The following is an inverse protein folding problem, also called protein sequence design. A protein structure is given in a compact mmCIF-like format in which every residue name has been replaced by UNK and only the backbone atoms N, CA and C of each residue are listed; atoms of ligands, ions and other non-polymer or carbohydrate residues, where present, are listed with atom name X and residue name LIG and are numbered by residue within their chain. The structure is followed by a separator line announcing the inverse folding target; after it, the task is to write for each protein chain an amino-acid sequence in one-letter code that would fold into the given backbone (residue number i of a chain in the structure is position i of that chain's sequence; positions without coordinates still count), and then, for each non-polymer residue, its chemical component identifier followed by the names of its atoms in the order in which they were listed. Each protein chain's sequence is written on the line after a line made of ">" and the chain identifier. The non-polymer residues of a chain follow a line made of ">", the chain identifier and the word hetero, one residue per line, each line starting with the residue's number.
data_IF_769243292730
#
_entry.id   IF_769243292730
#
_cell.length_a   1.000
_cell.length_b   1.000
_cell.length_c   1.000
_cell.angle_alpha   90.00
_cell.angle_beta   90.00
_cell.angle_gamma   90.00
#
_symmetry.space_group_name_H-M   'P 1'
#
loop_
_entity.id
_entity.type
_entity.pdbx_description
1 polymer ?
#
# COMPACT_ATOMS: atom_id res chain seq x y z
N UNK A 1 25.13 -33.42 -40.64
CA UNK A 1 24.42 -32.92 -39.65
C UNK A 1 24.62 -31.55 -39.41
N UNK A 2 23.24 -30.92 -39.59
CA UNK A 2 22.98 -29.43 -38.65
C UNK A 2 22.99 -29.88 -37.71
N UNK A 3 24.24 -28.75 -37.51
CA UNK A 3 24.21 -28.88 -35.55
C UNK A 3 22.97 -28.01 -34.83
N UNK A 4 22.39 -28.71 -34.23
CA UNK A 4 21.08 -27.89 -33.56
C UNK A 4 21.91 -27.07 -32.06
N UNK A 5 22.31 -25.89 -32.16
CA UNK A 5 22.74 -25.21 -31.31
C UNK A 5 21.46 -24.36 -30.64
N UNK A 6 21.26 -24.31 -29.01
CA UNK A 6 20.36 -24.74 -27.80
C UNK A 6 20.96 -23.01 -27.12
N UNK A 7 20.17 -22.48 -26.76
CA UNK A 7 19.71 -21.31 -26.15
C UNK A 7 20.81 -21.75 -24.65
N UNK A 8 21.50 -20.62 -23.99
CA UNK A 8 22.31 -20.66 -22.88
C UNK A 8 21.21 -21.19 -21.74
N UNK A 9 21.60 -21.52 -20.95
CA UNK A 9 20.78 -22.09 -19.67
C UNK A 9 20.14 -21.06 -19.07
N UNK A 10 20.83 -19.80 -18.45
CA UNK A 10 20.23 -18.60 -18.17
C UNK A 10 19.46 -17.82 -19.12
N UNK A 11 19.51 -17.85 -20.33
CA UNK A 11 18.12 -17.83 -21.23
C UNK A 11 17.36 -18.44 -21.23
N UNK A 12 17.37 -19.88 -21.17
CA UNK A 12 16.27 -20.82 -21.01
C UNK A 12 15.37 -20.71 -19.75
N UNK A 13 16.31 -20.72 -18.75
CA UNK A 13 15.68 -20.24 -17.30
C UNK A 13 14.95 -19.01 -17.48
N UNK A 14 15.19 -17.97 -17.89
CA UNK A 14 14.26 -16.39 -17.60
C UNK A 14 13.32 -16.34 -18.57
N UNK A 15 13.22 -17.08 -19.80
CA UNK A 15 12.31 -17.75 -20.92
C UNK A 15 10.91 -18.65 -19.87
N UNK A 16 11.29 -19.47 -19.27
CA UNK A 16 10.25 -20.27 -18.81
C UNK A 16 10.02 -19.97 -17.53
N UNK A 17 10.35 -18.92 -16.54
CA UNK A 17 10.11 -17.88 -15.49
C UNK A 17 9.46 -17.36 -16.10
N UNK A 18 9.50 -16.48 -17.03
CA UNK A 18 8.61 -15.12 -17.32
C UNK A 18 7.28 -15.87 -18.08
N UNK A 19 7.71 -17.16 -18.68
CA UNK A 19 6.49 -17.63 -19.62
C UNK A 19 5.41 -18.19 -18.37
N UNK A 20 5.99 -18.46 -17.60
CA UNK A 20 4.59 -19.62 -16.10
C UNK A 20 4.19 -17.77 -15.52
N UNK A 21 5.39 -17.22 -15.27
CA UNK A 21 4.92 -16.31 -14.56
C UNK A 21 3.43 -15.02 -15.12
N UNK A 22 3.67 -14.95 -16.39
CA UNK A 22 2.70 -14.25 -17.31
C UNK A 22 1.68 -15.07 -17.32
N UNK A 23 1.50 -16.35 -17.30
CA UNK A 23 0.37 -17.20 -17.45
C UNK A 23 -0.36 -17.23 -16.08
N UNK A 24 0.40 -17.53 -15.20
CA UNK A 24 -0.06 -17.30 -14.14
C UNK A 24 -0.78 -16.14 -13.52
N UNK A 25 -0.06 -14.74 -13.87
CA UNK A 25 -0.34 -13.52 -13.81
C UNK A 25 -1.57 -12.57 -14.62
N UNK A 26 -1.87 -13.96 -15.63
CA UNK A 26 -3.55 -13.26 -16.64
C UNK A 26 -4.17 -13.61 -15.60
N UNK A 27 -4.32 -15.16 -15.26
CA UNK A 27 -5.21 -15.86 -14.48
C UNK A 27 -5.77 -15.10 -13.16
N UNK A 28 -4.32 -14.75 -12.23
CA UNK A 28 -4.89 -13.90 -11.59
C UNK A 28 -5.22 -12.28 -11.35
N UNK A 29 -4.48 -11.79 -12.67
CA UNK A 29 -5.42 -10.64 -12.80
C UNK A 29 -7.22 -10.58 -13.27
N UNK A 30 -7.45 -11.87 -13.76
CA UNK A 30 -9.05 -12.01 -13.86
C UNK A 30 -9.35 -12.03 -12.74
N UNK A 31 -9.18 -13.51 -12.41
CA UNK A 31 -9.51 -13.70 -10.93
C UNK A 31 -9.98 -12.41 -9.80
N UNK A 32 -8.91 -11.78 -9.30
CA UNK A 32 -8.74 -10.90 -8.57
C UNK A 32 -9.47 -9.67 -9.54
N UNK A 33 -9.91 -9.47 -10.25
CA UNK A 33 -10.72 -8.14 -10.97
C UNK A 33 -12.10 -8.81 -11.11
N UNK A 34 -12.35 -9.76 -10.97
CA UNK A 34 -14.09 -10.37 -11.31
C UNK A 34 -14.68 -10.33 -9.47
N UNK A 35 -13.52 -10.59 -8.75
CA UNK A 35 -13.94 -10.53 -7.05
C UNK A 35 -15.27 -9.66 -6.69
N UNK A 36 -16.09 -9.48 -6.33
CA UNK A 36 -16.78 -8.89 -5.36
C UNK A 36 -15.88 -7.86 -4.65
N UNK A 37 -16.21 -6.21 -4.26
CA UNK A 37 -15.64 -5.65 -3.72
C UNK A 37 -15.36 -6.14 -2.09
N UNK A 38 -16.04 -6.76 -1.54
CA UNK A 38 -16.71 -7.04 -0.49
C UNK A 38 -16.09 -8.92 -0.29
N UNK A 39 -14.93 -9.40 -1.17
CA UNK A 39 -14.65 -10.30 -0.83
C UNK A 39 -13.02 -10.06 -0.17
N UNK A 40 -13.36 -11.55 0.57
CA UNK A 40 -11.96 -11.78 1.68
C UNK A 40 -10.97 -11.92 1.06
N UNK A 41 -9.92 -11.16 1.37
CA UNK A 41 -8.47 -11.03 0.96
C UNK A 41 -8.16 -10.34 -0.31
N UNK A 42 -9.22 -9.77 -1.08
CA UNK A 42 -9.13 -9.12 -1.96
C UNK A 42 -8.12 -8.40 -2.51
N UNK A 43 -7.58 -7.47 -1.21
CA UNK A 43 -6.65 -6.28 -1.00
C UNK A 43 -4.86 -7.24 -1.48
N UNK A 44 -4.82 -8.14 -0.56
CA UNK A 44 -3.80 -9.39 -0.70
C UNK A 44 -3.59 -10.08 -2.17
N UNK A 45 -4.76 -10.35 -3.03
CA UNK A 45 -4.24 -10.83 -4.33
C UNK A 45 -3.58 -9.76 -5.08
N UNK A 46 -4.38 -8.34 -4.60
CA UNK A 46 -3.66 -7.29 -5.81
C UNK A 46 -2.47 -6.75 -5.20
N UNK A 47 -1.84 -7.42 -3.30
CA UNK A 47 -0.77 -6.79 -3.55
C UNK A 47 0.46 -8.18 -3.94
N UNK A 48 -0.13 -9.00 -4.08
CA UNK A 48 0.42 -10.10 -5.18
C UNK A 48 0.67 -10.16 -6.09
N UNK A 49 -0.45 -9.69 -7.15
CA UNK A 49 -0.62 -9.18 -8.19
C UNK A 49 0.82 -8.27 -8.63
N UNK A 50 0.89 -7.00 -8.00
CA UNK A 50 1.71 -6.30 -7.98
C UNK A 50 3.11 -6.63 -7.60
N UNK A 51 3.64 -7.35 -6.60
CA UNK A 51 4.81 -7.97 -6.02
C UNK A 51 5.17 -9.11 -7.67
N UNK A 52 4.38 -9.84 -7.73
CA UNK A 52 4.87 -10.60 -9.12
C UNK A 52 5.00 -10.23 -10.35
N UNK A 53 4.17 -8.91 -10.71
CA UNK A 53 4.78 -7.83 -11.78
C UNK A 53 6.00 -7.21 -11.78
N UNK A 54 6.27 -6.94 -10.83
CA UNK A 54 7.43 -5.89 -10.52
C UNK A 54 8.73 -6.78 -10.52
N UNK A 55 8.28 -8.56 -10.07
CA UNK A 55 9.60 -9.48 -10.76
C UNK A 55 9.48 -9.49 -12.04
N UNK A 56 8.51 -9.71 -12.53
CA UNK A 56 8.59 -10.02 -14.09
C UNK A 56 9.33 -9.20 -14.60
N UNK A 57 9.16 -7.87 -14.38
CA UNK A 57 9.57 -6.30 -14.77
C UNK A 57 10.99 -6.24 -14.61
N UNK A 58 11.64 -6.71 -13.64
CA UNK A 58 12.93 -6.70 -13.33
C UNK A 58 13.63 -8.11 -14.48
N UNK A 59 12.83 -9.21 -14.46
CA UNK A 59 13.03 -10.58 -15.05
C UNK A 59 13.10 -10.12 -16.66
N UNK A 60 11.79 -9.33 -16.93
CA UNK A 60 12.27 -8.61 -18.30
C UNK A 60 13.47 -7.92 -18.69
N UNK A 61 13.85 -6.93 -17.83
CA UNK A 61 15.10 -6.22 -18.27
C UNK A 61 16.11 -7.06 -18.41
N UNK A 62 16.39 -7.75 -17.16
CA UNK A 62 17.54 -9.06 -17.49
C UNK A 62 17.46 -9.80 -18.48
N UNK A 63 16.37 -10.50 -18.73
CA UNK A 63 16.43 -10.83 -20.04
C UNK A 63 16.59 -10.22 -21.57
N UNK A 64 16.21 -8.48 -21.71
CA UNK A 64 16.70 -8.15 -22.89
C UNK A 64 18.25 -7.69 -22.83
N UNK A 65 18.84 -7.45 -21.51
CA UNK A 65 20.60 -7.13 -21.09
C UNK A 65 21.22 -8.52 -21.79
N UNK A 66 20.42 -9.90 -21.96
CA UNK A 66 20.80 -11.39 -21.50
C UNK A 66 20.80 -11.31 -23.17
N UNK A 67 19.66 -10.80 -23.34
CA UNK A 67 19.59 -11.16 -25.24
C UNK A 67 20.11 -10.09 -26.15
N UNK A 68 20.78 -8.51 -25.25
CA UNK A 68 22.08 -7.83 -26.45
C UNK A 68 23.20 -8.65 -25.91
N UNK A 69 23.53 -8.86 -25.19
CA UNK A 69 25.06 -9.70 -24.83
C UNK A 69 25.41 -11.02 -25.34
N UNK A 70 24.25 -11.85 -25.40
CA UNK A 70 23.97 -13.05 -25.87
C UNK A 70 23.71 -13.28 -27.34
N UNK A 71 24.20 -13.65 -28.34
CA UNK A 71 23.56 -13.62 -29.80
C UNK A 71 22.78 -15.37 -29.61
N UNK A 72 21.43 -14.53 -30.05
CA UNK A 72 20.62 -16.08 -30.33
C UNK A 72 21.30 -16.92 -31.10
N UNK A 73 21.00 -18.37 -31.29
CA UNK A 73 21.21 -18.98 -32.09
C UNK A 73 20.83 -19.14 -33.27
N UNK A 74 21.35 -19.87 -34.68
CA UNK A 74 20.87 -19.60 -35.91
C UNK A 74 18.97 -19.49 -36.06
N UNK A 75 18.39 -19.52 -36.79
CA UNK A 75 17.52 -19.41 -37.10
C UNK A 75 16.82 -20.57 -37.89
N UNK A 76 15.89 -21.32 -37.79
CA UNK A 76 15.96 -22.74 -39.08
C UNK A 76 15.44 -22.16 -40.16
N UNK A 77 15.84 -22.29 -41.68
CA UNK A 77 15.53 -21.87 -42.96
C UNK A 77 14.24 -21.94 -42.88
N UNK A 78 13.86 -20.67 -43.12
CA UNK A 78 12.10 -20.29 -43.35
C UNK A 78 11.61 -19.38 -44.00
N UNK A 79 10.82 -19.21 -44.91
CA UNK A 79 10.42 -18.48 -45.71
C UNK A 79 10.60 -16.66 -45.18
N UNK A 80 10.80 -15.61 -46.00
CA UNK A 80 11.49 -13.98 -45.18
C UNK A 80 9.93 -13.84 -44.43
N UNK A 81 8.72 -13.97 -44.64
CA UNK A 81 7.68 -13.20 -44.34
C UNK A 81 7.30 -13.95 -42.75
N UNK A 82 8.09 -15.09 -42.40
CA UNK A 82 7.77 -16.36 -41.22
C UNK A 82 9.15 -15.17 -40.82
N UNK A 83 10.23 -14.82 -40.74
CA UNK A 83 11.49 -14.52 -40.17
C UNK A 83 10.96 -13.18 -39.28
N UNK A 84 10.41 -12.54 -40.80
CA UNK A 84 10.13 -10.94 -40.20
C UNK A 84 8.73 -11.37 -39.48
N UNK A 85 7.36 -11.99 -39.33
CA UNK A 85 6.58 -12.30 -38.12
C UNK A 85 7.25 -12.42 -36.79
N UNK A 86 8.16 -13.53 -37.30
CA UNK A 86 8.74 -14.06 -35.87
C UNK A 86 9.72 -12.86 -35.27
N UNK A 87 10.28 -11.80 -35.87
CA UNK A 87 11.01 -10.99 -35.42
C UNK A 87 9.78 -9.84 -34.70
N UNK A 88 9.19 -9.88 -35.41
CA UNK A 88 8.04 -8.66 -34.90
C UNK A 88 7.15 -8.84 -33.59
N UNK A 89 6.85 -10.39 -33.53
CA UNK A 89 6.23 -10.79 -32.36
C UNK A 89 7.68 -10.88 -31.20
N UNK A 90 8.48 -11.41 -31.57
CA UNK A 90 9.45 -11.27 -30.15
C UNK A 90 9.67 -9.78 -29.68
N UNK A 91 9.69 -9.09 -30.47
CA UNK A 91 9.96 -7.39 -30.33
C UNK A 91 8.54 -6.78 -29.65
N UNK A 92 7.51 -7.29 -29.96
CA UNK A 92 6.23 -7.11 -29.40
C UNK A 92 6.25 -7.32 -28.06
N UNK A 93 6.20 -8.71 -27.91
CA UNK A 93 6.57 -9.70 -26.99
C UNK A 93 7.70 -8.69 -25.85
N UNK A 94 8.87 -8.14 -26.03
CA UNK A 94 9.49 -6.87 -25.06
C UNK A 94 9.08 -5.76 -24.74
N UNK A 95 8.47 -5.26 -25.85
CA UNK A 95 7.59 -4.27 -25.69
C UNK A 95 6.15 -4.28 -24.53
N UNK A 96 5.58 -5.19 -24.77
CA UNK A 96 4.41 -5.63 -23.87
C UNK A 96 5.05 -6.64 -22.02
N UNK A 97 5.81 -6.82 -22.42
CA UNK A 97 6.70 -7.64 -20.96
C UNK A 97 7.37 -6.40 -19.64
N UNK A 98 8.23 -5.34 -20.73
CA UNK A 98 8.29 -3.94 -20.04
C UNK A 98 7.06 -3.37 -19.88
N UNK A 99 6.29 -2.75 -20.87
CA UNK A 99 5.37 -1.95 -20.56
C UNK A 99 4.12 -2.23 -19.62
N UNK A 100 3.74 -3.54 -19.53
CA UNK A 100 2.68 -4.37 -19.30
C UNK A 100 2.80 -3.85 -17.51
N UNK A 101 3.92 -4.61 -17.39
CA UNK A 101 4.17 -4.30 -15.37
C UNK A 101 4.25 -2.97 -15.58
N UNK A 102 5.34 -1.86 -16.46
CA UNK A 102 5.31 -0.64 -16.09
C UNK A 102 4.10 0.23 -15.90
N UNK A 103 2.83 0.05 -16.66
CA UNK A 103 1.80 0.33 -17.05
C UNK A 103 0.80 0.10 -15.39
N UNK A 104 1.03 -0.88 -14.99
CA UNK A 104 0.93 -1.56 -13.35
C UNK A 104 1.39 -0.60 -12.30
N UNK A 105 2.62 -0.20 -12.71
CA UNK A 105 3.53 0.62 -11.35
C UNK A 105 3.02 2.04 -11.73
N UNK A 106 3.35 3.04 -12.89
CA UNK A 106 2.36 3.94 -13.49
C UNK A 106 0.90 4.13 -12.84
N UNK A 107 0.22 3.09 -12.89
CA UNK A 107 -1.16 2.97 -12.04
C UNK A 107 -1.30 2.91 -10.39
N UNK A 108 -0.33 2.36 -10.25
CA UNK A 108 -0.80 2.58 -8.52
C UNK A 108 0.41 4.11 -7.89
N UNK A 109 1.39 4.25 -8.70
CA UNK A 109 1.95 5.69 -8.56
C UNK A 109 1.43 6.69 -8.71
N UNK A 110 0.41 6.53 -9.87
CA UNK A 110 -0.61 7.71 -9.74
C UNK A 110 -1.66 7.64 -9.53
N UNK A 111 -2.44 6.81 -8.43
CA UNK A 111 -3.47 6.40 -7.74
C UNK A 111 -3.58 7.57 -6.67
N UNK A 112 -5.17 8.21 -6.69
CA UNK A 112 -5.42 8.80 -6.09
C UNK A 112 -5.32 8.47 -4.08
N UNK A 113 -5.28 7.39 -4.04
CA UNK A 113 -5.96 6.16 -3.14
C UNK A 113 -4.18 6.36 -2.36
N UNK A 114 -2.92 6.22 -3.18
CA UNK A 114 -2.10 6.58 -2.37
C UNK A 114 -1.38 5.33 -1.83
N UNK A 115 -2.38 4.08 -1.52
CA UNK A 115 -1.95 3.10 -1.29
C UNK A 115 -0.04 2.24 -1.49
N UNK A 116 0.39 1.61 -0.37
CA UNK A 116 1.41 1.16 -0.68
C UNK A 116 2.07 0.10 -1.49
N UNK A 117 3.08 0.04 -2.04
CA UNK A 117 3.30 -1.36 -2.94
C UNK A 117 4.36 -2.27 -1.81
N UNK A 118 3.40 -3.02 -1.48
CA UNK A 118 4.78 -3.87 -0.58
C UNK A 118 4.68 -5.13 -1.37
N UNK A 119 6.03 -5.83 -1.43
CA UNK A 119 6.56 -6.66 -2.20
C UNK A 119 6.41 -7.48 -1.17
N UNK A 120 5.45 -8.54 -1.78
CA UNK A 120 5.33 -10.04 -0.71
C UNK A 120 5.82 -9.89 0.80
N UNK A 121 4.78 -8.63 0.85
CA UNK A 121 4.39 -8.28 2.40
C UNK A 121 5.83 -7.72 3.21
N UNK A 122 7.26 -7.92 2.69
CA UNK A 122 8.31 -7.31 3.13
C UNK A 122 8.99 -6.41 2.76
N UNK A 123 8.88 -5.65 1.86
CA UNK A 123 9.45 -4.57 1.13
C UNK A 123 8.67 -3.27 0.41
N UNK A 124 9.01 -2.64 0.84
CA UNK A 124 8.10 -1.63 0.30
C UNK A 124 8.37 -1.13 -0.57
N UNK A 125 7.93 -0.88 -1.73
CA UNK A 125 7.95 -0.35 -3.34
C UNK A 125 7.95 1.00 -3.34
N UNK A 126 8.62 1.85 -3.86
CA UNK A 126 8.63 3.25 -3.65
C UNK A 126 7.55 3.17 -4.77
N UNK A 127 6.52 4.63 -4.89
CA UNK A 127 5.98 5.00 -6.00
C UNK A 127 7.24 5.89 -6.94
N UNK A 128 7.01 6.00 -8.58
CA UNK A 128 7.21 6.70 -8.96
C UNK A 128 7.35 8.43 -8.76
N UNK A 129 8.28 8.81 -8.27
CA UNK A 129 7.95 10.41 -7.47
C UNK A 129 7.44 11.39 -8.87
N UNK A 130 7.58 11.30 -10.16
CA UNK A 130 6.72 11.97 -10.82
C UNK A 130 5.39 12.17 -10.56
N UNK A 131 4.95 11.08 -10.23
CA UNK A 131 3.31 11.46 -10.43
C UNK A 131 3.08 11.94 -8.15
N UNK A 132 4.47 12.05 -7.58
CA UNK A 132 3.45 12.43 -6.22
C UNK A 132 3.07 14.05 -6.13
N UNK A 133 3.32 14.91 -6.91
CA UNK A 133 3.63 16.44 -6.94
C UNK A 133 2.19 16.56 -7.63
N UNK A 134 1.24 15.18 -8.17
CA UNK A 134 0.24 15.88 -9.32
C UNK A 134 -0.85 15.67 -8.06
N UNK A 135 -2.01 16.50 -8.40
CA UNK A 135 -3.42 16.99 -7.82
C UNK A 135 -3.85 15.74 -7.51
N UNK A 136 -4.72 15.52 -6.75
CA UNK A 136 -5.22 14.48 -6.06
C UNK A 136 -6.86 14.17 -8.17
N UNK A 137 -7.21 15.61 -8.06
CA UNK A 137 -7.93 15.18 -9.32
C UNK A 137 -7.55 15.21 -10.57
N UNK A 138 -6.04 15.38 -10.97
CA UNK A 138 -5.37 14.89 -12.17
C UNK A 138 -5.44 13.47 -11.88
N UNK A 139 -4.99 13.10 -10.79
CA UNK A 139 -4.53 11.62 -10.06
C UNK A 139 -5.79 10.39 -10.72
N UNK A 140 -7.26 11.45 -9.89
CA UNK A 140 -8.38 10.43 -10.35
C UNK A 140 -9.04 11.03 -12.08
N UNK A 141 -8.55 11.72 -12.93
CA UNK A 141 -8.94 11.41 -13.74
C UNK A 141 -7.99 10.76 -15.14
N UNK A 142 -6.42 10.06 -14.50
CA UNK A 142 -5.68 9.27 -14.99
C UNK A 142 -5.80 7.48 -14.79
N UNK A 143 -6.93 7.99 -13.71
CA UNK A 143 -6.96 6.71 -13.09
C UNK A 143 -7.42 5.49 -13.92
N UNK A 144 -8.71 5.98 -14.32
CA UNK A 144 -9.91 5.01 -15.84
C UNK A 144 -8.91 4.82 -17.05
N UNK A 145 -8.10 5.61 -17.50
CA UNK A 145 -7.27 5.66 -18.40
C UNK A 145 -6.13 4.52 -18.42
N UNK A 146 -5.64 4.55 -17.05
CA UNK A 146 -3.88 3.47 -17.12
C UNK A 146 -4.75 2.18 -16.36
N UNK A 147 -5.77 2.27 -16.08
CA UNK A 147 -6.44 1.27 -15.83
C UNK A 147 -6.77 0.07 -16.83
N UNK A 148 -7.55 1.16 -17.72
CA UNK A 148 -7.72 0.80 -19.24
C UNK A 148 -6.68 0.18 -20.26
N UNK A 149 -5.76 1.10 -20.03
CA UNK A 149 -4.35 0.91 -21.04
C UNK A 149 -3.57 -0.56 -20.04
N UNK A 150 -3.89 -0.67 -18.88
CA UNK A 150 -3.03 -1.96 -18.45
C UNK A 150 -3.93 -3.49 -18.68
N UNK A 151 -5.34 -3.09 -18.62
CA UNK A 151 -5.91 -4.20 -18.90
C UNK A 151 -5.85 -4.49 -20.59
N UNK A 152 -6.18 -3.34 -21.03
CA UNK A 152 -5.77 -4.02 -22.54
C UNK A 152 -4.63 -4.35 -22.78
N UNK A 153 -3.56 -4.08 -22.33
CA UNK A 153 -2.29 -5.13 -22.97
C UNK A 153 -2.21 -6.34 -22.65
N UNK A 154 -3.39 -6.88 -21.71
CA UNK A 154 -3.39 -8.21 -21.09
C UNK A 154 -3.63 -8.93 -22.20
N UNK A 155 -4.83 -8.49 -23.72
CA UNK A 155 -5.16 -8.98 -24.36
C UNK A 155 -4.36 -8.89 -25.41
N UNK A 156 -3.34 -8.19 -25.40
CA UNK A 156 -1.93 -7.88 -26.63
C UNK A 156 -1.42 -9.40 -26.17
N UNK A 157 -0.81 -9.63 -24.73
CA UNK A 157 -0.27 -10.70 -24.76
C UNK A 157 -0.65 -11.84 -24.71
N UNK A 158 -1.96 -11.89 -24.69
CA UNK A 158 -2.90 -13.16 -24.89
C UNK A 158 -2.60 -13.87 -26.62
N UNK A 159 -2.99 -12.47 -27.44
CA UNK A 159 -2.96 -12.46 -28.82
C UNK A 159 -1.53 -13.03 -29.42
N UNK A 160 -0.08 -12.33 -29.00
CA UNK A 160 0.87 -12.67 -29.15
C UNK A 160 1.78 -14.12 -28.82
N UNK A 161 0.58 -14.76 -27.52
CA UNK A 161 0.84 -15.78 -26.80
C UNK A 161 0.71 -16.76 -27.43
N UNK A 162 -0.60 -16.34 -28.25
CA UNK A 162 -1.53 -17.40 -29.10
C UNK A 162 -1.12 -17.67 -30.52
N UNK A 163 0.02 -16.95 -31.09
CA UNK A 163 1.00 -16.70 -32.16
C UNK A 163 2.31 -17.51 -31.92
N UNK A 164 2.81 -16.98 -30.82
CA UNK A 164 4.24 -17.53 -30.40
C UNK A 164 4.20 -19.00 -30.20
N UNK A 165 3.03 -19.65 -29.31
CA UNK A 165 3.09 -20.55 -29.19
C UNK A 165 2.62 -21.29 -30.33
N UNK A 166 1.95 -21.05 -31.32
CA UNK A 166 1.20 -21.63 -32.26
C UNK A 166 2.49 -21.70 -33.41
N UNK A 167 3.08 -20.86 -33.50
CA UNK A 167 4.33 -21.01 -34.29
C UNK A 167 5.31 -21.98 -33.90
N UNK A 168 5.93 -21.79 -32.18
CA UNK A 168 6.40 -23.09 -31.93
C UNK A 168 5.91 -24.57 -32.92
N UNK A 169 4.40 -24.56 -32.15
CA UNK A 169 3.67 -25.86 -32.04
C UNK A 169 4.05 -26.20 -33.79
N UNK A 170 3.67 -25.49 -34.16
CA UNK A 170 3.57 -25.92 -36.00
C UNK A 170 5.26 -26.24 -36.43
N UNK A 171 6.49 -25.27 -36.27
CA UNK A 171 7.73 -25.79 -35.86
C UNK A 171 8.09 -27.27 -35.73
N UNK A 172 7.53 -27.69 -34.55
CA UNK A 172 8.05 -28.94 -34.12
C UNK A 172 6.88 -30.32 -35.10
N UNK A 173 5.39 -29.49 -35.21
CA UNK A 173 4.76 -30.95 -35.53
C UNK A 173 4.72 -30.81 -37.38
N UNK A 174 4.49 -29.88 -37.86
CA UNK A 174 4.58 -29.84 -39.21
C UNK A 174 6.04 -29.68 -40.00
N UNK A 175 6.59 -28.56 -39.68
CA UNK A 175 8.05 -28.28 -40.29
C UNK A 175 9.54 -29.09 -39.52
N UNK A 176 8.82 -30.12 -38.92
CA UNK A 176 10.01 -30.99 -37.64
C UNK A 176 10.97 -30.58 -37.61
N UNK A 177 11.31 -28.96 -37.62
CA UNK A 177 12.78 -28.56 -37.59
C UNK A 177 13.40 -28.61 -36.11
N UNK A 178 12.85 -29.23 -35.17
CA UNK A 178 13.19 -29.49 -33.64
C UNK A 178 13.40 -27.63 -33.12
N UNK A 179 12.53 -27.01 -33.40
CA UNK A 179 12.64 -25.72 -32.94
C UNK A 179 12.47 -25.58 -31.51
N UNK A 180 11.72 -25.96 -30.73
CA UNK A 180 11.78 -26.27 -29.16
C UNK A 180 12.85 -26.55 -28.75
N UNK A 181 13.23 -27.87 -29.26
CA UNK A 181 14.71 -28.36 -28.42
C UNK A 181 15.90 -27.47 -28.31
N UNK A 182 15.56 -26.25 -28.82
CA UNK A 182 16.58 -25.04 -28.44
C UNK A 182 16.55 -24.34 -27.02
N UNK A 183 15.00 -24.09 -27.21
CA UNK A 183 14.54 -23.49 -25.85
C UNK A 183 14.20 -24.62 -24.56
N UNK A 184 13.97 -25.43 -24.73
CA UNK A 184 13.69 -26.55 -23.77
C UNK A 184 14.59 -26.94 -22.86
N UNK A 185 14.32 -26.82 -21.48
CA UNK A 185 15.13 -26.91 -20.42
C UNK A 185 15.59 -28.39 -20.61
N UNK A 186 17.36 -27.79 -20.11
CA UNK A 186 18.19 -29.29 -20.08
C UNK A 186 17.99 -30.52 -20.08
N UNK A 187 16.59 -31.17 -19.42
CA UNK A 187 16.11 -32.22 -19.38
C UNK A 187 15.73 -32.90 -21.25
N UNK A 188 15.26 -32.47 -22.07
CA UNK A 188 14.66 -32.81 -23.07
C UNK A 188 15.60 -32.46 -24.67
N UNK A 189 16.10 -33.13 -24.26
CA UNK A 189 16.87 -33.57 -25.96
C UNK A 189 18.50 -33.60 -26.23
N UNK A 190 19.59 -34.69 -27.04
CA UNK A 190 20.34 -33.87 -27.69
C UNK A 190 20.65 -32.67 -28.34
N UNK A 191 21.79 -32.15 -27.93
CA UNK A 191 21.92 -30.48 -28.65
C UNK A 191 22.86 -30.07 -28.63
N UNK A 192 23.66 -29.27 -29.68
CA UNK A 192 25.14 -28.98 -29.29
C UNK A 192 25.26 -28.17 -28.36
N UNK A 193 25.06 -27.78 -27.48
CA UNK A 193 24.99 -26.66 -26.45
C UNK A 193 24.89 -25.51 -26.85
N UNK A 194 25.24 -24.19 -26.58
CA UNK A 194 24.97 -23.00 -26.95
C UNK A 194 26.42 -22.78 -28.06
N UNK A 195 26.00 -22.14 -29.33
CA UNK A 195 26.94 -21.50 -30.18
C UNK A 195 28.37 -21.19 -29.74
N UNK A 196 27.78 -20.34 -28.64
CA UNK A 196 29.02 -19.33 -27.90
C UNK A 196 29.28 -19.39 -26.72
N UNK A 197 30.37 -19.35 -26.10
CA UNK A 197 30.56 -19.15 -24.75
C UNK A 197 29.56 -18.07 -23.93
N UNK A 198 28.24 -18.20 -22.73
CA UNK A 198 27.83 -17.27 -22.64
C UNK A 198 28.49 -16.57 -21.58
N UNK A 199 28.03 -14.95 -21.40
CA UNK A 199 28.40 -14.18 -21.05
C UNK A 199 27.46 -12.91 -20.38
N UNK A 200 28.17 -12.36 -19.24
CA UNK A 200 27.42 -11.14 -18.60
C UNK A 200 26.21 -11.12 -17.58
N UNK A 201 26.56 -12.56 -16.64
CA UNK A 201 25.20 -12.81 -15.42
C UNK A 201 24.91 -11.83 -14.29
N UNK A 202 26.18 -11.29 -14.57
CA UNK A 202 26.19 -10.27 -13.43
C UNK A 202 25.67 -8.79 -13.79
N UNK A 203 26.21 -8.22 -14.90
CA UNK A 203 25.68 -7.36 -15.85
C UNK A 203 24.18 -7.15 -16.03
N UNK A 204 23.41 -8.77 -16.50
CA UNK A 204 21.83 -8.61 -16.70
C UNK A 204 21.03 -8.74 -15.02
N UNK A 205 21.88 -9.30 -14.30
CA UNK A 205 20.91 -8.73 -13.09
C UNK A 205 21.10 -7.99 -12.38
N UNK A 206 22.53 -7.66 -11.92
CA UNK A 206 23.06 -6.50 -11.58
C UNK A 206 22.36 -5.31 -11.91
N UNK A 207 22.51 -5.43 -13.67
CA UNK A 207 22.48 -3.85 -14.38
C UNK A 207 20.83 -4.13 -14.30
N UNK A 208 19.93 -5.21 -14.42
CA UNK A 208 18.66 -5.12 -14.26
C UNK A 208 17.43 -4.26 -12.94
N UNK A 209 18.58 -5.04 -11.25
CA UNK A 209 17.97 -4.31 -10.28
C UNK A 209 18.92 -2.88 -10.36
N UNK A 210 20.11 -2.70 -10.78
CA UNK A 210 20.71 -1.28 -10.62
C UNK A 210 19.81 -0.07 -11.45
N UNK A 211 19.47 -0.28 -12.57
CA UNK A 211 18.35 0.44 -12.85
C UNK A 211 17.29 1.14 -12.22
N UNK A 212 16.97 0.14 -11.36
CA UNK A 212 15.70 0.32 -10.25
C UNK A 212 16.56 0.70 -9.13
N UNK A 213 17.52 0.91 -8.79
CA UNK A 213 18.15 1.51 -7.70
C UNK A 213 18.37 2.76 -7.89
N UNK A 214 18.36 3.65 -9.37
CA UNK A 214 18.86 4.23 -10.20
C UNK A 214 17.78 5.28 -10.68
N UNK A 215 16.42 4.87 -11.07
CA UNK A 215 15.49 4.90 -10.72
C UNK A 215 14.78 5.53 -9.71
N UNK A 216 14.84 4.96 -8.46
CA UNK A 216 14.50 5.20 -7.25
C UNK A 216 14.97 6.27 -6.47
N UNK A 217 16.65 6.23 -6.83
CA UNK A 217 17.44 7.59 -6.11
C UNK A 217 17.59 8.62 -6.88
N UNK A 218 16.90 8.81 -8.03
CA UNK A 218 16.49 10.28 -8.94
C UNK A 218 15.23 10.51 -8.39
N UNK A 219 14.05 9.89 -7.89
CA UNK A 219 13.16 10.31 -7.20
C UNK A 219 13.30 11.02 -5.75
N UNK A 220 14.65 10.81 -4.86
CA UNK A 220 14.78 11.37 -3.65
C UNK A 220 15.69 12.82 -3.97
N UNK A 221 15.87 12.95 -5.24
CA UNK A 221 16.55 14.40 -6.01
C UNK A 221 15.94 15.47 -6.27
N UNK A 222 14.61 14.88 -6.97
CA UNK A 222 13.59 15.72 -7.48
C UNK A 222 12.32 16.00 -6.49
N UNK A 223 12.37 15.34 -4.81
CA UNK A 223 11.67 15.32 -3.94
C UNK A 223 12.27 16.11 -3.13
N UNK A 224 12.81 17.58 -3.90
CA UNK A 224 12.95 18.90 -2.48
C UNK A 224 11.57 19.08 -2.10
N UNK A 225 10.79 18.46 -1.18
CA UNK A 225 9.35 18.65 -0.48
C UNK A 225 9.89 18.88 1.05
N UNK A 226 10.10 20.01 1.10
CA UNK A 226 10.61 20.17 2.39
C UNK A 226 10.43 19.40 3.74
N UNK A 227 11.31 18.94 4.49
CA UNK A 227 11.40 18.41 5.77
C UNK A 227 10.90 19.18 6.41
N UNK A 228 9.69 19.52 6.69
CA UNK A 228 9.51 20.29 8.00
C UNK A 228 10.15 19.40 9.19
N UNK A 229 11.03 19.72 9.88
CA UNK A 229 11.29 19.78 10.61
C UNK A 229 10.15 19.32 11.86
N UNK A 230 10.15 17.72 12.64
CA UNK A 230 9.29 17.59 13.30
C UNK A 230 9.11 18.60 14.27
N UNK A 231 8.27 19.79 14.53
CA UNK A 231 7.45 20.34 15.09
C UNK A 231 7.73 19.46 16.78
N UNK A 232 8.62 19.83 17.29
CA UNK A 232 8.68 19.33 18.57
C UNK A 232 7.69 20.06 19.28
N UNK A 233 6.13 19.70 19.65
CA UNK A 233 5.36 20.64 20.67
C UNK A 233 6.05 19.32 21.24
N UNK A 234 6.86 19.43 22.06
CA UNK A 234 7.15 19.51 23.56
C UNK A 234 5.96 19.14 24.00
N UNK A 235 6.01 18.65 25.14
CA UNK A 235 5.23 18.45 26.78
C UNK A 235 5.48 19.53 27.05
N UNK A 236 4.64 20.81 26.65
CA UNK A 236 4.88 22.09 27.32
C UNK A 236 3.93 21.89 28.39
N UNK A 237 4.36 21.93 29.31
CA UNK A 237 2.79 22.32 30.34
C UNK A 237 1.93 23.06 30.70
N UNK A 238 0.98 23.40 31.12
CA UNK A 238 -0.04 24.12 30.94
C UNK A 238 0.42 24.98 32.30
N UNK A 239 0.99 26.20 31.56
CA UNK A 239 1.25 27.08 33.33
C UNK A 239 -0.39 27.51 33.59
N UNK A 240 -1.22 26.98 34.68
CA UNK A 240 -2.19 27.81 35.36
C UNK A 240 -2.48 26.63 36.53
N UNK A 241 -2.46 25.05 36.34
CA UNK A 241 -3.24 24.88 37.30
C UNK A 241 -2.90 23.53 37.40
N UNK A 242 -3.11 22.92 38.44
CA UNK A 242 -2.55 21.26 39.54
C UNK A 242 -3.52 20.51 39.48
N UNK A 243 -2.92 19.29 38.60
CA UNK A 243 -3.87 18.12 38.39
C UNK A 243 -4.24 17.56 39.61
N UNK A 244 -5.52 17.01 39.92
CA UNK A 244 -6.04 16.63 41.56
C UNK A 244 -6.20 15.05 40.69
N UNK A 245 -6.69 14.44 39.93
CA UNK A 245 -6.43 12.95 39.42
C UNK A 245 -5.67 12.73 38.51
N UNK A 246 -5.17 11.72 39.04
CA UNK A 246 -4.06 10.92 38.54
C UNK A 246 -4.33 9.87 37.58
N UNK A 247 -4.53 10.25 36.35
CA UNK A 247 -5.00 8.47 35.16
C UNK A 247 -4.25 7.36 35.90
N UNK A 248 -5.01 6.28 35.89
CA UNK A 248 -4.18 4.56 35.69
C UNK A 248 -4.60 4.67 34.20
N UNK A 249 -3.10 4.77 33.29
CA UNK A 249 -3.02 4.66 31.99
C UNK A 249 -3.25 2.83 31.98
N UNK A 250 -2.81 2.07 32.58
CA UNK A 250 -2.85 0.31 32.45
C UNK A 250 -4.51 0.38 32.32
N UNK A 251 -5.33 0.76 33.34
CA UNK A 251 -6.52 0.37 33.63
C UNK A 251 -7.30 1.12 32.53
N UNK A 252 -6.78 1.97 31.75
CA UNK A 252 -7.80 3.21 31.25
C UNK A 252 -7.67 2.71 29.45
N UNK A 253 -8.54 2.85 28.71
CA UNK A 253 -8.51 2.90 27.41
C UNK A 253 -8.84 4.44 26.35
N UNK A 254 -8.54 5.06 25.33
CA UNK A 254 -8.83 5.39 24.24
C UNK A 254 -8.97 4.55 23.09
N UNK A 255 -10.27 4.20 22.49
CA UNK A 255 -10.53 3.89 21.23
C UNK A 255 -11.51 4.38 20.41
N UNK A 256 -11.20 4.12 19.35
CA UNK A 256 -12.20 4.57 18.02
C UNK A 256 -12.80 3.79 17.55
N UNK A 257 -14.19 3.19 17.25
CA UNK A 257 -14.65 2.26 16.42
C UNK A 257 -16.27 2.84 15.26
N UNK A 258 -15.70 2.63 14.24
CA UNK A 258 -16.78 2.38 13.26
C UNK A 258 -16.53 1.13 12.25
N UNK A 259 -17.14 1.74 11.02
CA UNK A 259 -17.42 0.34 10.00
C UNK A 259 -16.59 0.43 8.43
N UNK A 260 -15.59 -0.27 8.07
CA UNK A 260 -15.35 -0.28 7.29
C UNK A 260 -16.26 -1.43 6.50
N UNK A 261 -16.06 -1.33 4.89
CA UNK A 261 -16.89 -2.30 4.23
C UNK A 261 -17.81 -3.20 4.67
N UNK A 262 -18.89 -2.13 5.51
CA UNK A 262 -20.08 -2.76 6.41
C UNK A 262 -19.34 -3.47 7.67
N UNK A 263 -18.45 -3.98 7.42
CA UNK A 263 -17.67 -4.40 8.80
C UNK A 263 -17.24 -3.58 10.09
N UNK A 264 -17.45 -3.78 10.90
CA UNK A 264 -16.94 -3.04 12.39
C UNK A 264 -15.37 -3.04 12.49
N UNK A 265 -14.74 -2.16 12.63
CA UNK A 265 -13.37 -1.97 13.02
C UNK A 265 -13.31 -1.30 14.26
N UNK A 266 -12.24 -1.84 15.10
CA UNK A 266 -11.96 -0.76 16.36
C UNK A 266 -10.43 -0.80 16.57
N UNK A 267 -9.97 0.73 17.08
CA UNK A 267 -8.29 1.01 16.74
C UNK A 267 -8.44 1.60 18.45
N UNK A 268 -7.10 1.47 18.78
CA UNK A 268 -6.89 2.15 20.32
C UNK A 268 -5.31 2.91 20.29
N UNK A 269 -5.34 3.84 21.21
CA UNK A 269 -4.01 4.22 21.43
C UNK A 269 -3.51 4.06 22.38
N UNK A 270 -2.16 3.27 22.24
CA UNK A 270 -1.57 2.81 23.77
C UNK A 270 -0.67 4.27 24.44
N UNK A 271 -0.13 4.94 23.65
CA UNK A 271 0.98 6.45 24.27
C UNK A 271 -0.03 7.45 24.49
N UNK A 272 -0.37 8.06 25.72
CA UNK A 272 -1.49 8.85 25.95
C UNK A 272 -1.13 9.49 27.35
N UNK A 273 -1.09 11.07 27.46
CA UNK A 273 -1.16 11.58 28.70
C UNK A 273 -1.88 12.31 29.09
N UNK A 274 -2.82 12.57 30.16
CA UNK A 274 -3.89 13.51 30.60
C UNK A 274 -3.68 14.05 32.27
N UNK A 275 -4.06 15.04 32.05
CA UNK A 275 -3.61 16.36 33.29
C UNK A 275 -5.14 16.41 33.34
N UNK A 276 -5.90 16.20 34.66
CA UNK A 276 -7.63 16.63 34.71
C UNK A 276 -7.40 17.04 36.38
N UNK A 277 -8.44 18.36 36.31
CA UNK A 277 -8.85 18.65 37.40
C UNK A 277 -10.17 18.87 37.07
N UNK A 278 -10.51 18.49 38.04
CA UNK A 278 -11.99 18.28 38.02
C UNK A 278 -12.71 17.98 39.79
N UNK A 279 -13.73 18.90 40.04
CA UNK A 279 -14.66 18.59 40.94
C UNK A 279 -15.94 18.15 40.57
N UNK A 280 -16.67 17.60 41.30
CA UNK A 280 -17.74 16.86 41.11
C UNK A 280 -18.83 18.56 41.63
N UNK A 281 -18.35 18.96 42.66
CA UNK A 281 -19.37 19.84 43.66
C UNK A 281 -19.17 20.89 42.90
N UNK A 282 -18.11 21.53 41.95
CA UNK A 282 -17.70 22.99 41.39
C UNK A 282 -17.31 23.06 39.66
N UNK A 283 -18.29 21.93 38.73
CA UNK A 283 -17.92 21.22 37.63
C UNK A 283 -17.60 22.40 36.97
N UNK A 284 -17.75 23.55 36.91
CA UNK A 284 -17.23 24.98 36.33
C UNK A 284 -16.27 24.63 36.01
N UNK A 285 -15.60 24.60 36.88
CA UNK A 285 -14.14 24.84 38.18
C UNK A 285 -12.91 23.71 36.61
N UNK A 286 -13.65 23.08 35.64
CA UNK A 286 -12.96 21.72 35.67
C UNK A 286 -11.55 22.55 34.64
N UNK A 287 -10.39 21.69 34.33
CA UNK A 287 -9.70 21.86 33.28
C UNK A 287 -8.80 20.54 32.82
N UNK A 288 -9.04 20.25 31.38
CA UNK A 288 -8.35 18.81 31.28
C UNK A 288 -7.88 19.19 30.05
N UNK A 289 -6.66 18.53 29.79
CA UNK A 289 -5.43 18.45 28.42
C UNK A 289 -5.22 16.78 28.80
N UNK A 290 -5.27 16.53 27.19
CA UNK A 290 -5.12 15.17 26.90
C UNK A 290 -4.16 15.48 25.75
N UNK A 291 -3.23 14.55 25.72
CA UNK A 291 -2.38 14.75 24.30
C UNK A 291 -2.41 12.84 23.95
N UNK A 292 -2.51 12.55 22.90
CA UNK A 292 -2.25 11.36 22.34
C UNK A 292 -0.90 11.06 21.42
N UNK A 293 -0.20 10.31 21.71
CA UNK A 293 0.72 9.73 20.44
C UNK A 293 0.10 8.93 19.50
N UNK A 294 -0.06 9.34 17.98
CA UNK A 294 -1.11 9.02 17.16
C UNK A 294 -0.48 7.81 16.21
N UNK A 295 1.25 8.13 16.41
CA UNK A 295 2.08 6.67 16.67
C UNK A 295 1.66 5.32 17.29
N UNK A 296 1.04 5.42 18.13
CA UNK A 296 0.64 4.47 19.41
C UNK A 296 -0.78 3.77 18.25
N UNK A 297 -1.27 4.46 17.33
CA UNK A 297 -2.70 3.87 16.52
C UNK A 297 -2.17 2.57 16.84
N UNK A 298 -3.00 1.40 17.43
CA UNK A 298 -3.24 0.09 16.59
C UNK A 298 -4.18 -0.49 16.34
N UNK A 299 -4.57 -1.43 15.51
CA UNK A 299 -6.07 -2.53 15.28
C UNK A 299 -6.12 -3.45 16.23
N UNK A 300 -7.11 -3.22 16.70
CA UNK A 300 -7.86 -3.79 18.09
C UNK A 300 -9.06 -4.99 17.88
N UNK A 301 -9.37 -4.75 16.73
CA UNK A 301 -10.88 -5.51 16.39
C UNK A 301 -11.14 -5.18 14.51
N UNK A 302 -11.00 -6.16 14.11
CA UNK A 302 -11.53 -5.65 12.32
C UNK A 302 -11.35 -7.10 12.12
N UNK A 303 -12.61 -7.07 10.75
CA UNK A 303 -12.86 -8.05 9.76
C UNK A 303 -11.64 -8.00 8.60
N UNK A 304 -11.16 -6.82 8.70
CA UNK A 304 -10.32 -6.42 7.46
C UNK A 304 -9.12 -6.05 8.11
N UNK A 305 -8.67 -6.81 8.88
CA UNK A 305 -7.42 -6.19 9.69
C UNK A 305 -6.01 -5.81 8.82
N UNK A 306 -5.50 -6.30 8.05
CA UNK A 306 -4.81 -5.90 7.29
C UNK A 306 -4.77 -4.58 6.57
N UNK A 307 -5.31 -4.29 6.08
CA UNK A 307 -6.57 -3.49 5.64
C UNK A 307 -5.70 -1.95 6.26
N UNK A 308 -6.69 -2.09 7.58
CA UNK A 308 -6.98 -1.15 8.35
C UNK A 308 -6.02 -0.59 8.77
N UNK A 309 -4.82 -1.69 9.81
CA UNK A 309 -3.51 -1.55 9.95
C UNK A 309 -2.54 -0.54 8.69
N UNK A 310 -2.58 -1.49 7.73
CA UNK A 310 -1.93 -0.74 6.60
C UNK A 310 -1.96 0.68 6.09
N UNK A 311 -3.68 1.01 6.26
CA UNK A 311 -4.10 2.29 5.75
C UNK A 311 -4.20 3.28 6.67
N UNK A 312 -4.16 2.83 8.33
CA UNK A 312 -4.67 3.70 9.23
C UNK A 312 -3.49 5.07 9.35
N UNK A 313 -2.38 4.78 9.85
CA UNK A 313 -1.26 5.44 10.25
C UNK A 313 -0.49 6.62 8.60
N UNK A 314 -1.59 6.35 7.39
CA UNK A 314 -0.52 6.73 6.62
C UNK A 314 -2.02 8.05 5.61
N UNK A 315 -1.32 8.98 5.12
CA UNK A 315 -1.58 9.76 4.14
C UNK A 315 -2.86 10.80 5.09
N UNK A 316 -3.98 10.16 4.37
CA UNK A 316 -5.14 10.61 3.96
C UNK A 316 -5.74 10.49 5.23
N UNK A 317 -5.44 9.74 6.11
CA UNK A 317 -5.72 9.07 7.02
C UNK A 317 -5.88 9.76 8.52
N UNK A 318 -4.75 8.72 9.46
CA UNK A 318 -4.14 9.80 10.81
C UNK A 318 -2.98 10.50 10.30
N UNK A 319 -2.33 10.34 9.16
CA UNK A 319 -1.14 10.53 8.89
C UNK A 319 0.16 11.03 9.58
N UNK A 320 0.57 10.08 10.63
CA UNK A 320 1.49 10.11 11.94
C UNK A 320 2.95 10.00 11.76
N UNK A 321 3.12 10.37 10.38
CA UNK A 321 4.33 10.90 10.14
C UNK A 321 4.29 12.23 9.70
N UNK A 322 3.40 13.31 9.43
CA UNK A 322 3.29 14.44 9.32
C UNK A 322 2.49 15.09 10.44
N UNK A 323 1.80 14.42 11.30
CA UNK A 323 1.04 14.99 12.27
C UNK A 323 1.09 13.67 13.51
N UNK A 324 2.22 13.40 14.47
CA UNK A 324 2.61 12.79 15.17
C UNK A 324 1.83 12.49 16.42
N UNK A 325 0.96 13.77 16.93
CA UNK A 325 0.10 14.40 17.82
C UNK A 325 -1.25 14.72 17.74
N UNK A 326 -1.90 14.12 18.54
CA UNK A 326 -3.56 15.02 18.88
C UNK A 326 -3.34 15.80 20.11
N UNK A 327 -4.12 16.67 20.68
CA UNK A 327 -4.65 17.32 21.79
C UNK A 327 -6.03 17.60 22.15
N UNK A 328 -6.36 17.33 23.07
CA UNK A 328 -8.04 17.20 23.77
C UNK A 328 -7.93 18.42 24.40
N UNK A 329 -8.39 19.96 24.71
CA UNK A 329 -8.54 20.44 25.97
C UNK A 329 -9.70 21.14 26.16
N UNK A 330 -10.56 20.87 27.40
CA UNK A 330 -11.52 21.26 27.62
C UNK A 330 -11.03 22.62 29.23
N UNK A 331 -12.39 23.91 28.89
CA UNK A 331 -12.31 24.21 30.57
C UNK A 331 -13.74 24.31 30.49
N UNK A 332 -14.51 23.67 32.39
CA UNK A 332 -15.68 23.59 32.84
C UNK A 332 -16.21 22.33 32.33
N UNK A 333 -16.59 22.18 33.27
CA UNK A 333 -17.87 20.99 32.87
C UNK A 333 -19.31 20.96 32.93
N UNK A 334 -20.40 20.94 32.68
CA UNK A 334 -22.02 21.39 33.20
C UNK A 334 -22.74 19.66 33.34
N UNK A 335 -23.30 19.86 34.50
CA UNK A 335 -23.75 18.75 34.68
C UNK A 335 -25.20 18.34 33.27
N UNK A 336 -25.61 17.35 33.21
CA UNK A 336 -26.38 17.02 32.33
C UNK A 336 -27.50 15.94 33.06
N UNK A 337 -28.38 15.52 32.17
CA UNK A 337 -29.51 14.12 33.35
C UNK A 337 -28.64 13.06 33.54
N UNK A 338 -27.81 12.52 32.74
CA UNK A 338 -27.04 11.38 32.31
C UNK A 338 -25.43 11.42 33.15
N UNK A 339 -25.32 12.72 33.57
CA UNK A 339 -23.59 12.52 34.13
C UNK A 339 -23.68 14.52 33.71
N UNK A 340 -21.92 14.04 33.05
CA UNK A 340 -21.51 15.61 33.02
C UNK A 340 -21.00 16.09 31.51
N UNK A 341 -20.62 16.56 30.38
CA UNK A 341 -20.48 16.89 29.69
C UNK A 341 -19.55 18.18 30.17
N UNK A 342 -18.44 17.85 29.29
CA UNK A 342 -16.67 19.12 28.73
C UNK A 342 -17.41 19.85 27.25
N UNK A 343 -16.95 20.96 26.87
CA UNK A 343 -16.88 21.41 25.69
C UNK A 343 -15.58 21.55 25.28
N UNK A 344 -14.53 21.18 24.38
CA UNK A 344 -13.65 21.33 24.44
C UNK A 344 -13.02 21.73 23.03
N UNK A 345 -11.73 21.54 22.55
CA UNK A 345 -11.40 21.75 21.33
C UNK A 345 -10.23 20.36 21.27
N UNK A 346 -10.66 19.78 20.05
CA UNK A 346 -9.77 18.34 19.64
C UNK A 346 -8.92 19.11 18.71
N UNK A 347 -7.34 19.29 19.00
CA UNK A 347 -6.11 19.47 17.90
C UNK A 347 -6.07 18.60 17.12
N UNK A 348 -6.11 18.10 15.94
CA UNK A 348 -6.13 17.06 15.14
C UNK A 348 -5.94 17.49 13.59
N UNK A 349 -4.37 17.16 13.22
CA UNK A 349 -3.74 16.91 11.65
C UNK A 349 -3.87 18.42 12.00
N UNK A 350 -3.33 19.26 12.69
CA UNK A 350 -2.99 20.81 12.95
C UNK A 350 -4.45 21.93 12.50
N UNK A 351 -5.34 21.19 12.70
CA UNK A 351 -7.35 21.77 12.85
C UNK A 351 -7.65 20.93 14.39
N UNK A 352 -7.91 22.77 14.34
CA UNK A 352 -8.70 22.66 15.80
C UNK A 352 -10.40 22.33 15.40
N UNK A 353 -10.68 21.41 16.34
CA UNK A 353 -12.54 20.82 16.09
C UNK A 353 -13.19 21.19 17.77
N UNK A 354 -14.27 21.80 17.70
CA UNK A 354 -14.80 21.71 18.86
C UNK A 354 -15.57 20.31 19.36
N UNK A 355 -15.39 19.96 20.25
CA UNK A 355 -15.78 18.63 20.93
C UNK A 355 -16.72 18.50 21.90
N UNK A 356 -17.83 18.33 21.88
CA UNK A 356 -18.83 18.18 23.35
C UNK A 356 -18.80 16.40 23.47
N UNK A 357 -18.37 16.59 25.36
CA UNK A 357 -18.29 14.98 25.10
C UNK A 357 -19.14 15.06 26.17
N UNK A 358 -19.63 14.09 26.55
CA UNK A 358 -20.25 13.71 27.50
C UNK A 358 -19.78 12.39 28.17
N UNK A 359 -20.11 12.57 29.09
CA UNK A 359 -19.16 11.53 30.30
C UNK A 359 -20.08 11.30 31.71
N UNK A 360 -20.04 9.36 31.78
CA UNK A 360 -20.21 9.29 33.36
C UNK A 360 -19.08 9.41 34.11
N UNK A 361 -19.43 9.42 35.47
CA UNK A 361 -18.67 9.31 36.52
C UNK A 361 -18.93 8.74 37.83
N UNK A 362 -18.31 7.89 37.97
CA UNK A 362 -18.76 7.02 39.46
C UNK A 362 -17.41 7.68 40.34
N UNK A 363 -17.41 8.22 41.17
CA UNK A 363 -16.53 8.33 42.37
C UNK A 363 -17.09 7.40 43.84
N UNK A 364 -16.10 6.67 43.91
CA UNK A 364 -16.20 6.20 45.42
C UNK A 364 -14.74 5.83 45.82
N UNK A 365 -14.61 6.43 47.20
CA UNK A 365 -13.78 6.69 48.26
C UNK A 365 -12.50 7.67 47.20
N UNK A 366 -11.57 7.61 46.58
CA UNK A 366 -10.07 8.06 46.10
C UNK A 366 -10.32 7.99 44.64
N UNK A 367 -11.44 6.85 44.13
CA UNK A 367 -10.96 6.58 42.82
C UNK A 367 -12.48 6.68 41.88
N UNK A 368 -12.15 7.12 40.86
CA UNK A 368 -13.13 7.77 39.60
C UNK A 368 -12.38 6.74 38.39
N UNK A 369 -14.15 6.45 37.91
CA UNK A 369 -14.10 5.78 36.67
C UNK A 369 -15.13 6.63 36.12
N UNK A 370 -14.92 6.74 34.76
CA UNK A 370 -15.16 7.78 33.56
C UNK A 370 -15.72 6.82 32.69
N UNK A 371 -17.08 7.01 32.32
CA UNK A 371 -16.93 6.27 30.72
C UNK A 371 -17.21 7.16 29.90
N UNK A 372 -17.20 7.51 28.37
CA UNK A 372 -17.60 8.49 27.48
C UNK A 372 -17.74 8.34 26.23
N UNK A 373 -18.14 8.72 25.12
CA UNK A 373 -18.74 8.15 23.87
C UNK A 373 -18.74 9.51 23.16
N UNK A 374 -18.20 9.88 22.18
CA UNK A 374 -18.44 10.59 21.07
C UNK A 374 -18.90 10.51 20.12
N UNK A 375 -19.92 10.78 18.93
CA UNK A 375 -19.81 10.00 17.56
C UNK A 375 -18.80 11.85 16.63
N UNK A 376 -18.11 11.42 15.96
CA UNK A 376 -17.84 11.95 14.76
C UNK A 376 -17.40 11.74 14.02
N UNK A 377 -17.69 13.04 12.83
CA UNK A 377 -17.65 13.21 11.14
C UNK A 377 -16.08 12.79 10.59
N UNK A 378 -15.87 11.80 9.98
CA UNK A 378 -14.83 11.83 9.42
C UNK A 378 -14.29 12.60 8.62
N UNK A 379 -15.20 13.63 7.67
CA UNK A 379 -15.23 13.78 6.21
C UNK A 379 -15.07 15.63 7.14
N UNK A 380 -15.42 15.94 8.13
CA UNK A 380 -15.26 16.93 9.01
C UNK A 380 -14.04 17.33 8.96
N UNK A 381 -13.16 15.70 9.28
CA UNK A 381 -11.77 16.08 10.28
C UNK A 381 -11.25 15.87 9.08
N UNK A 382 -11.41 15.96 7.95
CA UNK A 382 -10.27 15.55 6.82
C UNK A 382 -9.77 14.17 6.94
N UNK A 383 -10.40 13.21 7.67
CA UNK A 383 -9.82 11.55 7.43
C UNK A 383 -10.74 10.93 6.17
N UNK A 384 -10.08 10.39 5.59
CA UNK A 384 -10.72 9.90 4.18
C UNK A 384 -11.05 10.28 3.30
N UNK A 385 -10.66 11.80 3.13
CA UNK A 385 -11.62 12.42 2.42
C UNK A 385 -10.87 12.76 0.39
N UNK A 386 -9.76 12.30 0.48
CA UNK A 386 -8.83 12.04 -0.66
C UNK A 386 -9.72 10.54 -1.30
N UNK A 387 -9.08 9.16 0.16
CA UNK A 387 -9.57 7.97 -1.08
C UNK A 387 -11.10 7.75 -0.98
N UNK A 388 -11.54 8.31 -0.37
CA UNK A 388 -13.14 7.89 0.14
C UNK A 388 -14.24 8.96 0.71
N UNK A 389 -14.22 9.91 -0.44
CA UNK A 389 -15.31 11.33 -0.10
C UNK A 389 -16.58 10.72 -0.32
N UNK A 390 -17.16 9.58 -0.37
CA UNK A 390 -18.37 9.08 -0.69
C UNK A 390 -18.99 8.10 0.27
N UNK A 391 -17.62 7.94 1.54
CA UNK A 391 -18.22 6.94 2.15
C UNK A 391 -18.66 5.54 1.79
N UNK A 392 -17.92 5.25 0.61
CA UNK A 392 -18.16 3.53 0.03
C UNK A 392 -17.75 3.09 0.91
N UNK A 393 -17.26 2.86 1.43
CA UNK A 393 -15.89 2.03 2.30
C UNK A 393 -15.88 2.09 3.94
N UNK A 394 -15.60 3.40 4.51
CA UNK A 394 -15.17 3.82 5.63
C UNK A 394 -16.18 4.94 5.95
N UNK A 395 -17.72 4.15 6.75
CA UNK A 395 -18.30 4.68 7.38
C UNK A 395 -18.05 6.65 7.66
N UNK A 396 -19.26 7.56 7.42
CA UNK A 396 -18.89 8.96 7.79
C UNK A 396 -18.61 9.24 9.08
N UNK A 397 -19.72 8.39 10.13
CA UNK A 397 -19.44 8.35 11.02
C UNK A 397 -18.76 7.50 11.78
N UNK A 398 -17.33 7.78 12.87
CA UNK A 398 -17.29 7.13 14.35
C UNK A 398 -17.27 7.64 14.88
N UNK A 399 -17.31 6.93 16.16
CA UNK A 399 -17.44 6.69 18.00
C UNK A 399 -15.92 7.16 18.29
N UNK A 400 -15.71 7.90 19.34
CA UNK A 400 -14.49 7.91 19.97
C UNK A 400 -14.86 7.60 21.38
N UNK A 401 -14.36 6.36 22.02
CA UNK A 401 -14.95 5.81 23.51
C UNK A 401 -13.69 5.85 23.96
N UNK A 402 -13.70 6.43 25.67
CA UNK A 402 -13.20 6.58 26.39
C UNK A 402 -13.17 5.79 27.87
N UNK A 403 -12.60 4.68 28.41
CA UNK A 403 -12.93 4.66 29.73
C UNK A 403 -11.53 4.67 30.72
N UNK A 404 -11.98 5.77 31.64
CA UNK A 404 -10.99 6.09 32.50
C UNK A 404 -10.73 5.50 33.48
N UNK A 405 -9.88 5.45 34.60
CA UNK A 405 -10.02 5.30 36.34
C UNK A 405 -8.76 6.49 36.00
N UNK A 406 -9.05 6.86 37.59
CA UNK A 406 -8.22 8.03 37.99
C UNK A 406 -8.26 7.98 39.67
N UNK A 407 -7.22 8.05 40.26
CA UNK A 407 -7.13 8.36 41.92
C UNK A 407 -7.09 9.62 41.94
N UNK A 408 -7.23 10.30 43.34
CA UNK A 408 -7.44 11.37 43.24
C UNK A 408 -6.20 11.21 44.41
N UNK A 409 -5.20 12.77 44.05
CA UNK A 409 -3.78 13.03 44.42
C UNK A 409 -3.74 13.77 45.51
N UNK A 410 -5.28 14.12 46.04
CA UNK A 410 -4.92 15.38 47.17
C UNK A 410 -4.46 16.33 47.22
N UNK A 411 -5.10 17.18 46.95
CA UNK A 411 -4.99 18.67 47.36
C UNK A 411 -6.47 19.02 48.01
N UNK A 412 -5.77 19.67 49.72
CA UNK A 412 -6.98 20.17 50.43
C UNK A 412 -7.75 21.26 49.80
#
# INVERSE_FOLDING_TARGET
>A
MLRNHRYSAVAIGLHWALALGIIGMIALGWYMGDLPNDAPNKSGLYQLHKSIGITLLVLSIARLLWRLMNKPPEEPPMPFWQQKAASAVHILFYVVMIGLPLTGWILVSASARGLPTVLFGAIEWPHLAVFSSLSAETKRALHPILENLHGKQAWVVIVLLVLHVGAALKHQFLDKDRLIARMAPGVFGQTDGPEHKPKGALVAFGGAIGFFLVVLGLGTLGGGGASAEPAEEAKTTMSGYTANWAVDEDASTITATGMYDGAPFTIAFDDWDSQILFDASAPAGAQIRTTVDMTSARVVDSANESYVKNSLKIGDFLDTANHPTASFRATGAFVVDDGYEVTGVLKFKGIDYPVRLPFTLDITDDKAVVDASVAMNRLDMKVGVVNDKGADYVDETFNVNIHLEATHTGGN
#
